data_IF_532828209841
#
_entry.id   IF_532828209841
#
_cell.length_a   1.000
_cell.length_b   1.000
_cell.length_c   1.000
_cell.angle_alpha   90.00
_cell.angle_beta   90.00
_cell.angle_gamma   90.00
#
_symmetry.space_group_name_H-M   'P 1'
#
loop_
_entity.id
_entity.type
_entity.pdbx_description
1 polymer ?
#
# COMPACT_ATOMS: atom_id res chain seq x y z
N UNK A 1 15.56 35.15 6.11
CA UNK A 1 16.13 34.48 4.92
C UNK A 1 16.72 33.36 5.26
N UNK A 2 17.68 33.00 6.57
CA UNK A 2 18.23 31.98 7.19
C UNK A 2 17.88 30.98 7.42
N UNK A 3 16.97 30.62 8.27
CA UNK A 3 15.93 29.92 8.21
C UNK A 3 15.26 29.20 7.48
N UNK A 4 14.67 29.63 6.58
CA UNK A 4 13.95 28.93 4.98
C UNK A 4 14.57 28.33 4.20
N UNK A 5 16.37 28.82 4.41
CA UNK A 5 17.38 28.07 3.54
C UNK A 5 17.74 26.78 4.23
N UNK A 6 17.56 26.84 5.31
CA UNK A 6 18.00 25.50 6.47
C UNK A 6 16.85 24.29 6.35
N UNK A 7 15.41 24.96 6.65
CA UNK A 7 14.32 24.00 6.68
C UNK A 7 14.66 23.18 5.22
N UNK A 8 14.45 24.10 3.97
CA UNK A 8 14.72 23.48 2.91
C UNK A 8 15.67 22.30 2.59
N UNK A 9 16.69 22.88 3.02
CA UNK A 9 17.91 21.97 2.92
C UNK A 9 18.20 20.55 3.61
N UNK A 10 17.43 20.89 4.71
CA UNK A 10 17.21 19.56 5.38
C UNK A 10 15.69 18.40 4.99
N UNK A 11 14.69 19.06 4.52
CA UNK A 11 14.07 18.46 3.17
C UNK A 11 14.45 17.66 1.95
N UNK A 12 15.79 18.56 1.22
CA UNK A 12 16.54 18.27 0.26
C UNK A 12 17.18 17.00 0.93
N UNK A 13 17.96 16.63 1.90
CA UNK A 13 18.81 15.88 2.00
C UNK A 13 17.88 14.26 2.69
N UNK A 14 16.63 14.64 3.24
CA UNK A 14 16.18 13.65 3.57
C UNK A 14 15.85 12.94 2.14
N UNK A 15 15.14 13.58 1.33
CA UNK A 15 14.68 12.83 -0.40
C UNK A 15 16.13 12.79 -0.76
N UNK A 16 17.16 13.21 -0.55
CA UNK A 16 18.26 12.45 -1.20
C UNK A 16 18.58 11.38 -0.74
N UNK A 17 18.64 10.72 0.68
CA UNK A 17 19.05 9.74 1.51
C UNK A 17 17.95 8.47 0.90
N UNK A 18 16.37 8.83 0.87
CA UNK A 18 15.61 8.10 0.18
C UNK A 18 15.96 7.30 -0.99
N UNK A 19 16.41 8.36 -2.28
CA UNK A 19 16.77 8.43 -3.44
C UNK A 19 17.69 7.47 -3.49
N UNK A 20 18.71 7.28 -2.69
CA UNK A 20 20.02 7.15 -2.58
C UNK A 20 19.77 5.39 -2.26
N UNK A 21 18.76 5.29 -0.89
CA UNK A 21 18.59 4.02 -0.45
C UNK A 21 17.64 3.56 -1.49
N UNK A 22 16.98 3.77 -2.16
CA UNK A 22 15.95 3.06 -3.37
C UNK A 22 17.07 2.98 -4.14
N UNK A 23 17.68 3.32 -4.54
CA UNK A 23 18.93 2.94 -5.98
C UNK A 23 19.53 1.65 -4.56
N UNK A 24 20.01 1.66 -3.61
CA UNK A 24 21.03 1.04 -3.04
C UNK A 24 20.07 -1.08 -2.83
N UNK A 25 18.52 -0.25 -2.22
CA UNK A 25 17.62 -1.40 -2.65
C UNK A 25 17.49 -2.16 -3.87
N UNK A 26 17.68 -1.71 -5.13
CA UNK A 26 17.63 -2.08 -6.37
C UNK A 26 18.71 -2.80 -6.86
N UNK A 27 19.66 -1.85 -6.51
CA UNK A 27 20.95 -2.62 -6.88
C UNK A 27 21.06 -4.02 -6.23
N UNK A 28 20.26 -4.13 -4.95
CA UNK A 28 20.55 -5.64 -3.95
C UNK A 28 20.28 -6.38 -4.43
N UNK A 29 18.62 -6.05 -4.76
CA UNK A 29 17.34 -7.12 -5.46
C UNK A 29 17.89 -7.29 -6.65
N UNK A 30 18.83 -6.49 -7.96
CA UNK A 30 19.16 -6.74 -8.78
C UNK A 30 19.98 -7.64 -9.02
N UNK A 31 21.32 -7.27 -8.20
CA UNK A 31 21.99 -8.27 -8.04
C UNK A 31 21.83 -9.73 -7.60
N UNK A 32 20.98 -10.18 -6.51
CA UNK A 32 20.48 -11.58 -5.80
C UNK A 32 19.49 -11.77 -6.91
N UNK A 33 18.74 -11.12 -8.03
CA UNK A 33 17.67 -11.84 -9.17
C UNK A 33 19.02 -12.58 -10.15
N UNK A 34 20.13 -11.43 -10.30
CA UNK A 34 21.77 -11.75 -11.58
C UNK A 34 22.11 -13.17 -10.68
N UNK A 35 22.36 -12.70 -9.47
CA UNK A 35 22.97 -14.32 -9.01
C UNK A 35 22.18 -15.75 -8.77
N UNK A 36 21.18 -15.96 -9.32
CA UNK A 36 19.98 -16.74 -9.09
C UNK A 36 19.29 -17.17 -11.13
N UNK A 37 19.47 -16.51 -11.27
CA UNK A 37 19.42 -16.60 -12.54
C UNK A 37 20.07 -17.16 -13.89
N UNK A 38 20.65 -18.27 -13.91
CA UNK A 38 22.04 -18.62 -14.39
C UNK A 38 21.59 -19.04 -15.85
N UNK A 39 20.65 -18.43 -16.20
CA UNK A 39 19.75 -18.95 -17.63
C UNK A 39 19.65 -17.90 -18.68
N UNK A 40 19.64 -16.78 -17.87
CA UNK A 40 19.60 -15.80 -18.72
C UNK A 40 20.81 -14.48 -18.89
N UNK A 41 21.23 -13.90 -20.43
CA UNK A 41 22.25 -13.10 -20.35
C UNK A 41 21.54 -11.96 -19.74
N UNK A 42 22.23 -11.46 -18.60
CA UNK A 42 22.47 -9.79 -17.98
C UNK A 42 23.37 -9.12 -18.35
N UNK A 43 23.40 -7.92 -19.50
CA UNK A 43 23.91 -7.20 -19.99
C UNK A 43 24.86 -8.01 -20.55
N UNK A 44 25.09 -9.09 -20.95
CA UNK A 44 25.78 -9.70 -22.23
C UNK A 44 26.95 -10.45 -21.48
N UNK A 45 26.77 -10.52 -20.11
CA UNK A 45 27.53 -11.10 -18.97
C UNK A 45 26.16 -12.62 -18.40
N UNK A 46 26.61 -13.52 -18.75
CA UNK A 46 26.37 -15.03 -18.05
C UNK A 46 26.81 -15.42 -17.04
N UNK A 47 26.24 -15.63 -15.94
CA UNK A 47 27.00 -15.95 -14.52
C UNK A 47 26.34 -17.19 -14.23
N UNK A 48 27.20 -17.78 -13.50
CA UNK A 48 27.24 -19.37 -13.24
C UNK A 48 27.36 -19.25 -11.59
N UNK A 49 26.49 -20.22 -10.84
CA UNK A 49 27.13 -20.50 -9.15
C UNK A 49 27.90 -22.11 -9.63
N UNK A 50 28.75 -22.10 -8.86
CA UNK A 50 29.42 -23.63 -9.06
C UNK A 50 28.29 -24.56 -8.27
N UNK A 51 27.86 -25.22 -7.92
CA UNK A 51 27.27 -25.83 -7.10
C UNK A 51 27.78 -27.56 -6.61
N UNK A 52 29.07 -28.25 -6.88
CA UNK A 52 29.87 -29.27 -6.56
C UNK A 52 31.57 -28.82 -6.46
N UNK A 53 31.99 -29.80 -5.63
CA UNK A 53 33.36 -29.33 -5.43
C UNK A 53 34.23 -30.19 -6.43
N UNK A 54 33.70 -30.70 -7.87
CA UNK A 54 34.44 -31.12 -8.93
C UNK A 54 35.44 -30.57 -9.31
N UNK A 55 35.74 -29.24 -9.35
CA UNK A 55 36.36 -28.35 -9.83
C UNK A 55 37.70 -27.56 -8.73
N UNK A 56 37.90 -28.03 -7.84
CA UNK A 56 38.69 -27.56 -6.81
C UNK A 56 39.66 -27.10 -7.40
N UNK A 57 40.52 -28.25 -7.35
CA UNK A 57 41.78 -28.42 -8.08
C UNK A 57 42.06 -27.30 -8.93
N UNK A 58 40.96 -26.60 -9.62
CA UNK A 58 41.33 -25.56 -10.86
C UNK A 58 40.80 -24.55 -10.32
N UNK A 59 40.99 -24.00 -9.03
CA UNK A 59 40.46 -23.34 -8.27
C UNK A 59 38.87 -22.46 -7.86
N UNK A 60 38.20 -23.63 -8.44
CA UNK A 60 36.73 -23.53 -8.40
C UNK A 60 36.18 -23.76 -7.68
N UNK A 61 35.62 -23.27 -6.48
CA UNK A 61 35.18 -23.65 -5.17
C UNK A 61 33.49 -23.88 -4.96
N UNK A 62 32.49 -24.71 -4.37
CA UNK A 62 31.35 -24.60 -4.33
C UNK A 62 30.76 -23.29 -3.37
N UNK A 63 29.66 -22.61 -4.46
CA UNK A 63 29.14 -21.31 -4.19
C UNK A 63 30.04 -20.41 -4.86
N UNK A 64 31.28 -20.41 -5.48
CA UNK A 64 31.77 -19.41 -6.33
C UNK A 64 30.98 -18.84 -7.71
N UNK A 65 31.40 -17.60 -8.14
CA UNK A 65 30.50 -17.27 -9.57
C UNK A 65 31.40 -17.24 -10.64
N UNK A 66 31.13 -18.16 -11.67
CA UNK A 66 32.03 -18.07 -12.82
C UNK A 66 31.29 -16.83 -13.75
N UNK A 67 32.27 -16.62 -14.65
CA UNK A 67 31.38 -15.73 -15.79
C UNK A 67 31.50 -16.62 -16.57
N UNK A 68 30.37 -16.99 -17.50
CA UNK A 68 30.55 -17.64 -19.04
C UNK A 68 30.46 -16.58 -20.18
N UNK A 69 31.73 -16.96 -20.89
CA UNK A 69 31.82 -16.41 -22.12
C UNK A 69 31.80 -17.25 -23.39
N UNK A 70 30.91 -17.26 -24.44
CA UNK A 70 31.13 -18.16 -25.76
C UNK A 70 32.40 -17.89 -26.23
N UNK A 71 32.65 -18.63 -26.60
CA UNK A 71 34.21 -18.71 -27.74
C UNK A 71 33.57 -19.55 -28.89
N UNK A 72 34.40 -19.50 -30.00
CA UNK A 72 34.26 -20.16 -31.58
C UNK A 72 35.64 -21.52 -32.04
N UNK A 73 36.58 -21.27 -30.56
CA UNK A 73 37.20 -22.93 -30.33
C UNK A 73 37.38 -22.54 -28.70
N UNK A 74 37.86 -23.78 -28.32
CA UNK A 74 38.08 -24.55 -27.06
C UNK A 74 39.14 -25.31 -26.98
N UNK A 75 40.34 -25.20 -26.18
CA UNK A 75 41.76 -25.95 -26.25
C UNK A 75 41.79 -26.76 -24.66
N UNK A 76 42.66 -27.66 -24.87
CA UNK A 76 42.80 -28.62 -23.82
C UNK A 76 43.31 -27.92 -22.75
N UNK A 77 42.43 -28.28 -21.57
CA UNK A 77 42.75 -27.11 -20.15
C UNK A 77 42.04 -26.06 -19.92
N UNK A 78 41.18 -26.09 -21.19
CA UNK A 78 40.16 -24.68 -20.69
C UNK A 78 38.79 -25.76 -19.97
N UNK A 79 37.55 -24.47 -19.12
CA UNK A 79 37.05 -25.16 -18.34
C UNK A 79 35.82 -24.81 -18.98
N UNK A 80 34.44 -25.50 -19.43
CA UNK A 80 34.24 -25.48 -20.01
C UNK A 80 32.92 -25.54 -19.29
N UNK A 81 31.73 -24.99 -19.85
CA UNK A 81 30.29 -25.16 -19.08
C UNK A 81 29.16 -25.31 -19.85
N UNK A 82 28.09 -26.69 -19.71
CA UNK A 82 27.74 -27.13 -20.83
C UNK A 82 26.36 -27.79 -20.44
N UNK A 83 25.71 -28.10 -21.23
CA UNK A 83 24.37 -28.91 -21.13
C UNK A 83 24.97 -30.55 -21.17
N UNK A 84 24.43 -31.14 -19.67
CA UNK A 84 24.63 -32.52 -19.57
C UNK A 84 23.40 -33.06 -20.36
N UNK A 85 23.20 -33.60 -21.63
CA UNK A 85 22.68 -34.30 -22.68
C UNK A 85 23.13 -35.45 -23.17
N UNK A 86 23.28 -36.34 -22.49
CA UNK A 86 24.14 -37.51 -23.10
C UNK A 86 23.24 -38.43 -24.30
N UNK A 87 21.79 -38.28 -24.18
CA UNK A 87 21.04 -38.92 -24.99
C UNK A 87 21.10 -37.92 -26.36
N UNK A 88 21.15 -36.80 -26.32
CA UNK A 88 21.38 -36.02 -27.36
C UNK A 88 22.10 -35.88 -28.63
N UNK A 89 23.36 -35.74 -27.78
CA UNK A 89 24.82 -35.68 -28.30
C UNK A 89 25.21 -35.84 -30.10
N UNK A 90 24.34 -37.17 -30.34
CA UNK A 90 24.20 -38.06 -31.49
C UNK A 90 23.11 -37.10 -32.51
N UNK A 91 22.37 -36.16 -31.83
CA UNK A 91 21.31 -35.65 -32.93
C UNK A 91 21.75 -33.94 -33.29
N UNK A 92 21.26 -33.10 -34.08
CA UNK A 92 21.31 -31.56 -34.62
C UNK A 92 20.72 -30.93 -32.77
N UNK A 93 21.49 -30.10 -32.41
CA UNK A 93 21.10 -28.99 -31.41
C UNK A 93 19.81 -28.34 -31.69
N UNK A 94 19.08 -28.98 -30.61
CA UNK A 94 17.38 -27.97 -30.14
C UNK A 94 17.74 -27.29 -28.80
N UNK A 95 17.80 -25.82 -28.86
CA UNK A 95 17.52 -25.57 -27.74
C UNK A 95 16.14 -25.34 -26.84
N UNK A 96 15.25 -26.47 -27.20
CA UNK A 96 13.85 -27.10 -26.70
C UNK A 96 14.39 -28.21 -26.01
N UNK A 97 15.12 -28.72 -25.93
CA UNK A 97 15.49 -30.57 -25.64
C UNK A 97 16.67 -30.16 -24.54
N UNK A 98 17.28 -29.46 -24.43
CA UNK A 98 18.56 -28.86 -23.45
C UNK A 98 17.57 -28.15 -22.13
N UNK A 99 16.55 -27.60 -22.29
CA UNK A 99 15.87 -26.02 -21.21
C UNK A 99 16.25 -27.35 -19.98
N UNK A 100 15.71 -28.79 -19.76
CA UNK A 100 15.44 -29.69 -18.72
C UNK A 100 16.69 -30.29 -18.19
N UNK A 101 17.90 -30.22 -19.02
CA UNK A 101 19.39 -30.73 -18.82
C UNK A 101 20.10 -29.72 -17.79
N UNK A 102 20.92 -31.14 -16.94
CA UNK A 102 21.60 -30.44 -15.83
C UNK A 102 22.85 -29.70 -16.79
N UNK A 103 23.47 -27.93 -16.01
CA UNK A 103 24.60 -27.81 -16.52
C UNK A 103 25.95 -27.68 -15.72
N UNK A 104 26.81 -28.46 -16.30
CA UNK A 104 27.99 -29.18 -15.82
C UNK A 104 29.30 -28.26 -15.93
N UNK A 105 30.18 -27.96 -15.23
CA UNK A 105 31.65 -27.43 -15.50
C UNK A 105 32.75 -28.22 -14.84
N UNK A 106 33.46 -28.47 -16.19
CA UNK A 106 34.51 -29.44 -16.52
C UNK A 106 35.90 -28.52 -17.19
N UNK A 107 37.30 -29.80 -17.13
CA UNK A 107 38.11 -29.15 -17.76
C UNK A 107 37.77 -30.04 -19.03
N UNK A 108 38.77 -29.32 -20.28
CA UNK A 108 38.96 -30.09 -21.11
C UNK A 108 40.15 -30.93 -21.21
N UNK A 109 39.55 -32.57 -21.46
CA UNK A 109 40.97 -33.23 -21.52
C UNK A 109 41.05 -33.67 -22.84
N UNK A 110 40.60 -33.72 -23.88
CA UNK A 110 40.16 -34.10 -25.18
C UNK A 110 40.02 -33.96 -25.75
N UNK A 111 40.00 -33.97 -27.73
CA UNK A 111 39.11 -32.69 -28.45
C UNK A 111 39.21 -33.86 -29.86
N UNK A 112 38.57 -34.28 -30.33
CA UNK A 112 38.00 -34.92 -31.22
C UNK A 112 36.94 -34.24 -32.14
N UNK A 113 36.66 -34.83 -33.31
CA UNK A 113 35.70 -34.14 -34.45
C UNK A 113 34.74 -35.31 -34.87
N UNK A 114 33.39 -35.57 -34.64
CA UNK A 114 32.41 -35.87 -34.82
C UNK A 114 32.39 -36.53 -36.27
N UNK A 115 31.49 -37.87 -36.70
CA UNK A 115 31.09 -38.04 -38.10
C UNK A 115 30.48 -36.65 -38.85
N UNK A 116 29.64 -36.08 -37.84
CA UNK A 116 29.05 -34.49 -38.40
C UNK A 116 30.25 -33.46 -38.68
N UNK A 117 31.20 -33.69 -38.33
CA UNK A 117 32.21 -32.47 -38.51
C UNK A 117 32.46 -31.41 -37.56
N UNK A 118 31.33 -31.46 -36.44
CA UNK A 118 31.50 -30.77 -35.24
C UNK A 118 32.30 -30.96 -34.18
N UNK A 119 33.32 -29.91 -33.37
CA UNK A 119 34.39 -30.53 -32.62
C UNK A 119 33.43 -30.63 -31.14
N UNK A 120 34.15 -31.74 -30.93
CA UNK A 120 33.82 -32.57 -29.43
C UNK A 120 34.48 -32.51 -28.31
N UNK A 121 34.17 -32.45 -27.28
CA UNK A 121 34.99 -32.03 -26.13
C UNK A 121 34.81 -33.32 -24.96
N UNK A 122 35.77 -34.08 -24.79
CA UNK A 122 35.90 -34.96 -23.66
C UNK A 122 36.31 -34.28 -22.33
N UNK A 123 35.59 -34.13 -21.20
CA UNK A 123 35.28 -33.27 -20.48
C UNK A 123 35.68 -34.24 -18.93
N UNK A 124 36.75 -33.67 -17.78
CA UNK A 124 36.69 -34.23 -16.64
C UNK A 124 36.72 -32.92 -15.32
N UNK A 125 36.30 -33.45 -14.19
CA UNK A 125 36.62 -32.99 -13.14
C UNK A 125 38.01 -32.71 -12.80
N UNK A 126 38.50 -31.22 -12.80
CA UNK A 126 40.02 -31.60 -12.38
C UNK A 126 40.16 -31.73 -10.71
N UNK A 127 38.80 -32.29 -9.93
CA UNK A 127 39.08 -32.97 -9.00
C UNK A 127 39.02 -34.65 -8.67
N UNK A 128 38.54 -34.75 -10.14
CA UNK A 128 37.73 -36.76 -10.06
C UNK A 128 38.74 -37.18 -10.57
N UNK A 129 39.38 -38.58 -10.46
CA UNK A 129 40.47 -39.25 -11.01
C UNK A 129 40.32 -40.18 -12.20
N UNK A 130 38.83 -39.98 -12.75
CA UNK A 130 38.50 -40.82 -13.92
C UNK A 130 37.68 -39.47 -14.79
N UNK A 131 37.93 -39.48 -16.42
CA UNK A 131 36.78 -38.84 -17.28
C UNK A 131 35.27 -39.28 -17.07
N UNK A 132 34.62 -38.83 -17.82
CA UNK A 132 32.88 -38.93 -17.76
C UNK A 132 32.88 -39.79 -18.74
N UNK A 133 33.23 -40.30 -20.10
CA UNK A 133 33.45 -40.94 -20.70
C UNK A 133 32.29 -40.59 -22.21
N UNK A 134 32.00 -39.21 -22.31
CA UNK A 134 31.06 -38.82 -23.50
C UNK A 134 31.75 -37.86 -23.77
N UNK A 135 32.28 -37.49 -25.29
CA UNK A 135 32.32 -36.23 -25.67
C UNK A 135 31.20 -35.37 -25.83
N UNK A 136 31.51 -34.17 -25.59
CA UNK A 136 30.56 -33.06 -25.29
C UNK A 136 30.57 -32.32 -27.16
N UNK A 137 29.58 -32.05 -27.81
CA UNK A 137 29.55 -31.17 -29.27
C UNK A 137 29.43 -29.87 -28.52
N UNK A 138 30.42 -29.02 -29.29
CA UNK A 138 30.26 -27.78 -29.73
C UNK A 138 28.74 -27.09 -29.09
N UNK A 139 28.08 -27.44 -30.02
CA UNK A 139 26.46 -26.85 -29.78
C UNK A 139 25.86 -27.26 -28.44
N UNK A 140 26.30 -27.85 -27.97
CA UNK A 140 25.62 -27.80 -26.31
C UNK A 140 26.58 -27.22 -25.03
N UNK A 141 27.48 -26.61 -25.51
CA UNK A 141 29.02 -25.68 -25.08
C UNK A 141 28.00 -24.97 -24.67
N UNK A 142 28.02 -23.93 -23.78
CA UNK A 142 27.39 -22.56 -23.16
C UNK A 142 28.86 -21.53 -23.00
N UNK A 143 30.17 -22.10 -22.86
CA UNK A 143 31.32 -21.06 -23.35
C UNK A 143 32.22 -21.48 -22.17
N UNK A 144 33.32 -20.95 -21.78
CA UNK A 144 34.40 -20.93 -20.85
C UNK A 144 34.10 -20.44 -19.63
N UNK A 145 33.94 -21.28 -18.66
CA UNK A 145 34.17 -20.37 -16.93
C UNK A 145 34.96 -19.56 -16.13
N UNK A 146 34.98 -18.74 -16.49
CA UNK A 146 36.09 -17.59 -15.52
C UNK A 146 35.83 -17.36 -14.82
N UNK A 147 36.54 -17.47 -13.52
CA UNK A 147 36.54 -17.02 -11.95
C UNK A 147 36.96 -15.57 -12.23
N UNK A 148 35.69 -15.03 -11.24
CA UNK A 148 35.93 -13.52 -11.16
C UNK A 148 37.20 -13.24 -9.82
N UNK A 149 37.01 -12.11 -10.24
CA UNK A 149 38.42 -11.56 -8.61
C UNK A 149 37.89 -12.05 -7.84
N UNK A 150 38.97 -12.42 -6.68
CA UNK A 150 38.15 -12.97 -5.41
C UNK A 150 37.41 -12.25 -4.43
N UNK A 151 37.76 -10.92 -4.41
CA UNK A 151 36.58 -9.60 -3.86
C UNK A 151 35.18 -9.93 -4.52
N UNK A 152 35.03 -10.07 -5.57
CA UNK A 152 33.57 -9.82 -6.17
C UNK A 152 33.12 -11.44 -5.92
N UNK A 153 33.82 -12.23 -6.03
CA UNK A 153 33.61 -13.67 -6.08
C UNK A 153 33.37 -13.88 -4.10
N UNK A 154 33.75 -13.46 -3.15
CA UNK A 154 33.37 -13.35 -2.04
C UNK A 154 31.98 -12.17 -2.11
N UNK A 155 31.85 -11.67 -2.62
CA UNK A 155 30.65 -10.06 -2.56
C UNK A 155 29.30 -11.46 -2.95
N UNK A 156 29.31 -11.76 -4.21
CA UNK A 156 28.91 -12.47 -4.82
C UNK A 156 27.85 -13.78 -4.00
N UNK A 157 29.16 -14.22 -3.32
CA UNK A 157 29.13 -16.00 -2.51
C UNK A 157 27.81 -15.30 -1.45
N UNK A 158 28.46 -14.12 -1.15
CA UNK A 158 27.54 -13.26 -0.34
C UNK A 158 26.17 -13.01 -0.12
N UNK A 159 25.98 -12.48 -1.39
CA UNK A 159 24.83 -12.02 -1.75
C UNK A 159 23.69 -13.54 -2.61
N UNK A 160 24.56 -14.30 -2.54
CA UNK A 160 23.67 -15.15 -3.15
C UNK A 160 23.48 -16.51 -2.05
N UNK A 161 23.78 -16.10 -0.86
CA UNK A 161 23.99 -17.40 0.67
C UNK A 161 22.66 -16.47 1.49
N UNK A 162 21.74 -17.50 2.02
CA UNK A 162 20.62 -17.28 2.89
C UNK A 162 20.87 -15.70 3.85
N UNK A 163 22.07 -15.54 4.51
CA UNK A 163 22.56 -14.64 5.49
C UNK A 163 22.57 -13.37 4.60
N UNK A 164 23.29 -13.76 3.60
CA UNK A 164 23.57 -12.60 2.75
C UNK A 164 22.23 -11.76 1.86
N UNK A 165 21.06 -12.35 1.54
CA UNK A 165 19.77 -12.18 1.67
C UNK A 165 19.38 -11.37 2.42
N UNK A 166 19.19 -12.17 3.68
CA UNK A 166 18.57 -11.57 5.14
C UNK A 166 19.54 -10.32 5.48
N UNK A 167 20.92 -9.90 5.30
CA UNK A 167 21.75 -8.41 5.44
C UNK A 167 21.42 -7.72 4.08
N UNK A 168 21.17 -8.07 2.94
CA UNK A 168 21.35 -7.15 1.88
C UNK A 168 20.13 -6.32 1.60
N UNK A 169 18.79 -7.48 2.27
CA UNK A 169 17.43 -6.87 1.77
C UNK A 169 16.65 -6.44 3.22
N UNK A 170 16.82 -7.05 4.60
CA UNK A 170 15.79 -7.24 5.66
C UNK A 170 16.77 -6.03 6.66
N UNK A 171 17.78 -6.17 6.58
CA UNK A 171 18.62 -4.59 7.19
C UNK A 171 18.33 -3.75 6.73
N UNK A 172 18.58 -3.05 5.70
CA UNK A 172 18.14 -1.80 4.96
C UNK A 172 16.60 -1.53 5.07
N UNK A 173 16.07 -2.25 4.97
CA UNK A 173 14.41 -2.15 5.31
C UNK A 173 13.98 -1.85 7.17
N UNK A 174 14.49 -2.62 7.70
CA UNK A 174 14.90 -2.38 9.12
C UNK A 174 14.93 -1.02 10.02
N UNK A 175 16.19 -0.42 9.09
CA UNK A 175 17.08 0.52 9.43
C UNK A 175 15.86 1.81 8.79
N UNK A 176 14.99 1.89 7.74
CA UNK A 176 14.40 2.05 6.93
C UNK A 176 13.20 2.64 7.88
N UNK A 177 12.50 1.72 8.46
CA UNK A 177 11.49 1.40 9.36
C UNK A 177 11.51 1.91 10.80
N UNK A 178 12.73 1.90 11.01
CA UNK A 178 13.80 2.55 12.22
C UNK A 178 13.52 3.93 11.90
N UNK A 179 14.08 4.63 10.68
CA UNK A 179 13.99 6.00 10.59
C UNK A 179 12.89 6.76 10.38
N UNK A 180 12.08 6.13 9.94
CA UNK A 180 10.64 6.64 9.82
C UNK A 180 9.72 6.69 10.64
N UNK A 181 10.05 5.65 11.88
CA UNK A 181 9.54 5.86 13.32
C UNK A 181 10.29 6.66 13.82
N UNK A 182 11.13 7.23 13.80
CA UNK A 182 12.25 8.29 14.88
C UNK A 182 11.76 9.55 13.98
N UNK A 183 11.26 9.60 12.63
CA UNK A 183 10.98 10.77 12.17
C UNK A 183 9.55 10.88 12.89
N UNK A 184 8.74 10.68 13.07
CA UNK A 184 7.47 10.25 13.13
C UNK A 184 7.43 11.06 14.94
N UNK A 185 7.89 10.31 15.58
CA UNK A 185 8.27 10.82 17.12
C UNK A 185 8.74 12.25 16.76
N UNK A 186 9.41 12.42 16.12
CA UNK A 186 10.14 13.97 16.47
C UNK A 186 9.09 14.62 15.62
N UNK A 187 8.18 14.43 14.42
CA UNK A 187 7.07 15.62 14.34
C UNK A 187 6.02 15.66 15.11
N UNK A 188 5.66 14.18 16.05
CA UNK A 188 4.96 14.71 17.09
C UNK A 188 5.61 15.36 18.45
N UNK A 189 6.91 15.40 18.56
CA UNK A 189 7.15 15.83 19.84
C UNK A 189 7.14 18.08 19.37
N UNK A 190 7.76 17.84 18.40
CA UNK A 190 8.09 19.07 18.03
C UNK A 190 6.30 19.80 17.94
N UNK A 191 5.71 19.22 17.54
CA UNK A 191 4.26 19.97 17.91
C UNK A 191 3.89 20.29 18.98
N UNK A 192 3.89 19.64 20.04
CA UNK A 192 4.15 20.11 21.64
C UNK A 192 4.82 21.44 22.09
N UNK A 193 6.25 21.79 21.44
CA UNK A 193 6.90 22.88 21.86
C UNK A 193 6.45 24.32 21.53
N UNK A 194 5.24 23.94 20.56
CA UNK A 194 5.25 25.73 19.35
C UNK A 194 3.85 26.31 20.14
N UNK A 195 3.59 25.83 21.33
CA UNK A 195 2.05 26.80 21.75
C UNK A 195 3.38 27.58 23.24
N UNK A 196 2.88 28.94 23.42
CA UNK A 196 3.90 29.53 24.13
C UNK A 196 2.95 29.60 25.45
N UNK A 197 4.34 29.62 26.61
CA UNK A 197 4.62 29.29 27.71
C UNK A 197 3.99 29.97 28.37
N UNK A 198 2.70 30.40 29.36
CA UNK A 198 2.62 31.06 30.70
C UNK A 198 2.20 29.77 31.74
N UNK A 199 2.88 29.90 33.00
CA UNK A 199 2.59 29.07 34.13
C UNK A 199 2.64 28.11 34.61
N UNK A 200 3.15 27.93 35.73
CA UNK A 200 4.45 27.09 36.62
C UNK A 200 3.64 25.93 36.74
N UNK A 201 4.50 25.14 37.76
CA UNK A 201 4.29 23.72 37.70
C UNK A 201 3.05 23.07 37.63
N UNK A 202 2.00 22.58 36.93
CA UNK A 202 0.65 21.74 37.22
C UNK A 202 0.93 20.65 36.46
N UNK A 203 0.82 19.95 37.64
CA UNK A 203 0.87 18.23 37.97
C UNK A 203 0.19 18.15 35.89
N UNK A 204 0.81 16.98 35.00
CA UNK A 204 0.69 16.97 34.20
C UNK A 204 -0.85 15.83 34.16
N UNK A 205 -2.05 16.45 34.30
CA UNK A 205 -3.04 15.63 34.24
C UNK A 205 -3.04 15.32 32.51
N UNK A 206 -3.60 13.86 32.45
CA UNK A 206 -3.19 13.37 31.36
C UNK A 206 -4.43 14.17 29.90
N UNK A 207 -3.41 14.63 29.16
CA UNK A 207 -4.20 15.05 27.62
C UNK A 207 -5.01 14.43 27.40
N UNK A 208 -6.06 14.34 27.44
CA UNK A 208 -7.39 13.35 27.30
C UNK A 208 -8.17 13.78 25.68
N UNK A 209 -7.63 12.90 24.76
CA UNK A 209 -8.18 12.73 23.28
C UNK A 209 -9.56 13.72 22.93
N UNK A 210 -9.17 14.47 22.43
CA UNK A 210 -10.32 15.78 22.55
C UNK A 210 -10.91 15.49 21.02
N UNK A 211 -12.29 15.07 20.79
CA UNK A 211 -13.01 14.86 19.40
C UNK A 211 -14.20 16.42 19.81
N UNK A 212 -14.04 16.43 18.05
CA UNK A 212 -14.75 17.57 17.69
C UNK A 212 -16.26 16.66 17.16
N UNK A 213 -17.58 16.69 17.75
CA UNK A 213 -18.89 16.51 17.34
C UNK A 213 -19.21 18.08 16.43
N UNK A 214 -19.58 17.82 15.04
CA UNK A 214 -19.67 18.41 13.53
C UNK A 214 -21.45 18.35 13.64
N UNK A 215 -21.86 19.56 13.85
CA UNK A 215 -23.15 19.58 13.47
C UNK A 215 -23.17 19.66 11.71
N UNK A 216 -24.51 19.82 11.10
CA UNK A 216 -25.35 20.01 9.95
C UNK A 216 -24.09 21.08 9.32
N UNK A 217 -24.94 22.10 9.74
CA UNK A 217 -24.15 23.54 9.38
C UNK A 217 -22.87 23.79 9.51
N UNK A 218 -22.45 23.21 10.60
CA UNK A 218 -21.03 23.25 10.90
C UNK A 218 -20.04 22.83 9.37
N UNK A 219 -20.75 21.23 8.92
CA UNK A 219 -20.18 20.78 8.09
C UNK A 219 -20.33 21.52 6.74
N UNK A 220 -21.31 22.23 6.94
CA UNK A 220 -21.82 22.92 5.11
C UNK A 220 -21.25 24.32 5.33
N UNK A 221 -20.51 24.89 6.57
CA UNK A 221 -20.25 26.15 6.81
C UNK A 221 -18.79 26.14 6.11
N UNK A 222 -18.30 24.77 6.12
CA UNK A 222 -16.29 24.67 6.14
C UNK A 222 -16.47 23.78 4.66
N UNK A 223 -17.71 23.39 3.97
CA UNK A 223 -17.71 22.48 3.02
C UNK A 223 -17.31 23.61 1.43
N UNK A 224 -16.75 23.15 0.47
CA UNK A 224 -16.13 23.42 -0.66
C UNK A 224 -17.79 24.04 -1.41
N UNK A 225 -17.14 24.95 -1.74
CA UNK A 225 -17.95 26.34 -3.17
C UNK A 225 -19.15 25.25 -3.68
N UNK A 226 -18.53 24.00 -4.22
CA UNK A 226 -19.53 23.33 -4.69
C UNK A 226 -20.53 22.48 -4.52
N UNK A 227 -19.83 22.50 -2.49
CA UNK A 227 -20.74 21.62 -2.01
C UNK A 227 -22.09 22.86 -1.92
N UNK A 228 -21.44 23.77 -1.08
CA UNK A 228 -22.73 24.76 -1.14
C UNK A 228 -23.71 25.53 -2.17
N UNK A 229 -22.88 25.09 -3.41
CA UNK A 229 -23.94 25.67 -4.81
C UNK A 229 -25.20 23.96 -4.82
N UNK A 230 -24.50 22.84 -4.58
CA UNK A 230 -25.21 22.08 -5.16
C UNK A 230 -26.28 21.92 -3.96
N UNK A 231 -25.74 22.08 -2.56
CA UNK A 231 -26.88 22.38 -1.43
C UNK A 231 -28.24 23.52 -1.69
N UNK A 232 -27.50 24.24 -2.26
CA UNK A 232 -28.30 25.86 -2.45
C UNK A 232 -29.30 25.33 -4.29
N UNK A 233 -29.27 24.56 -4.56
CA UNK A 233 -29.84 24.29 -5.55
C UNK A 233 -30.89 22.78 -5.63
N UNK A 234 -30.59 22.40 -4.74
CA UNK A 234 -30.96 21.09 -4.23
C UNK A 234 -32.30 21.53 -3.27
N UNK A 235 -31.51 22.16 -2.00
CA UNK A 235 -32.82 22.78 -1.01
C UNK A 235 -33.70 23.61 -1.88
N UNK A 236 -33.31 24.76 -2.68
CA UNK A 236 -34.22 25.46 -3.63
C UNK A 236 -35.64 24.55 -4.13
N UNK A 237 -34.97 23.46 -4.93
CA UNK A 237 -35.77 22.43 -5.47
C UNK A 237 -36.40 21.90 -4.97
N UNK A 238 -36.65 21.76 -3.57
CA UNK A 238 -37.42 20.91 -2.82
C UNK A 238 -38.43 21.58 -2.17
N UNK A 239 -38.17 23.08 -1.74
CA UNK A 239 -38.81 23.95 -1.36
C UNK A 239 -39.88 24.32 -2.39
N UNK A 240 -39.22 24.27 -4.10
CA UNK A 240 -40.53 24.73 -4.58
C UNK A 240 -41.68 23.80 -4.75
N UNK A 241 -41.97 23.12 -3.93
CA UNK A 241 -42.93 22.12 -4.40
C UNK A 241 -43.96 22.42 -2.76
N UNK A 242 -44.82 23.12 -3.20
CA UNK A 242 -46.30 23.62 -2.20
C UNK A 242 -46.46 22.33 -1.20
N UNK A 243 -45.85 22.65 0.29
CA UNK A 243 -46.39 21.81 1.28
C UNK A 243 -45.18 21.10 1.77
N UNK A 244 -43.94 20.80 0.80
CA UNK A 244 -43.06 20.45 1.26
C UNK A 244 -42.25 21.18 2.40
N UNK A 245 -41.75 21.38 3.66
CA UNK A 245 -41.11 21.73 4.75
C UNK A 245 -39.63 21.12 4.89
N UNK A 246 -38.86 21.81 5.14
CA UNK A 246 -37.41 21.40 5.74
C UNK A 246 -37.45 21.67 7.26
N UNK A 247 -36.86 20.80 7.60
CA UNK A 247 -36.36 20.80 9.32
C UNK A 247 -34.54 20.48 9.16
N UNK A 248 -33.85 21.46 9.62
CA UNK A 248 -32.37 20.91 9.87
C UNK A 248 -32.54 20.42 11.15
N UNK A 249 -31.29 19.38 11.54
CA UNK A 249 -30.93 18.58 12.56
C UNK A 249 -30.01 18.75 12.34
N UNK A 250 -28.75 18.34 13.86
CA UNK A 250 -27.55 18.41 13.92
C UNK A 250 -26.82 17.24 13.03
N UNK A 251 -27.62 16.38 12.87
CA UNK A 251 -27.08 15.57 11.74
C UNK A 251 -27.45 15.00 10.07
N UNK A 252 -28.04 16.33 9.45
CA UNK A 252 -29.13 16.69 8.32
C UNK A 252 -29.70 17.31 8.80
N UNK A 253 -30.48 17.64 7.00
CA UNK A 253 -31.59 18.10 7.03
C UNK A 253 -32.79 17.32 6.40
N UNK A 254 -34.16 17.40 7.27
CA UNK A 254 -34.99 16.77 6.66
C UNK A 254 -36.30 17.46 5.69
N UNK A 255 -36.46 17.02 4.88
CA UNK A 255 -37.10 17.24 3.70
C UNK A 255 -38.33 17.02 3.92
N UNK A 256 -39.61 17.17 4.37
CA UNK A 256 -41.11 16.66 4.26
C UNK A 256 -42.32 17.12 3.98
N UNK A 257 -43.22 16.02 3.23
CA UNK A 257 -44.78 16.76 3.51
C UNK A 257 -45.86 16.01 4.23
N UNK A 258 -46.25 17.36 4.75
CA UNK A 258 -47.01 17.03 6.31
C UNK A 258 -46.40 15.92 7.29
N UNK A 259 -47.10 14.82 7.35
CA UNK A 259 -46.54 13.47 8.50
C UNK A 259 -45.33 12.60 7.41
N UNK A 260 -45.26 12.96 5.53
CA UNK A 260 -44.67 11.84 5.01
C UNK A 260 -42.87 12.41 5.22
N UNK A 261 -42.13 11.44 5.02
CA UNK A 261 -40.66 12.06 4.82
C UNK A 261 -40.52 12.04 3.59
N UNK A 262 -39.97 13.06 2.83
CA UNK A 262 -39.54 12.43 1.38
C UNK A 262 -38.04 12.36 1.16
N UNK A 263 -37.03 13.29 1.81
CA UNK A 263 -35.84 13.16 1.44
C UNK A 263 -35.05 13.62 2.86
N UNK A 264 -33.77 13.06 2.71
CA UNK A 264 -32.97 13.70 4.24
C UNK A 264 -31.58 13.77 3.51
N UNK A 265 -31.31 14.95 3.60
CA UNK A 265 -29.74 15.42 3.52
C UNK A 265 -28.67 15.41 3.99
N UNK A 266 -27.32 14.85 3.54
CA UNK A 266 -26.36 15.02 4.94
C UNK A 266 -25.06 15.11 4.08
N UNK A 267 -24.27 15.76 4.46
CA UNK A 267 -22.90 15.85 4.16
C UNK A 267 -21.80 15.03 4.44
N UNK A 268 -21.61 14.45 3.75
CA UNK A 268 -20.57 13.41 4.71
C UNK A 268 -18.58 13.82 3.78
N UNK A 269 -18.08 14.04 4.39
CA UNK A 269 -17.10 14.71 3.49
C UNK A 269 -17.04 16.14 2.40
N UNK A 270 -16.55 14.90 1.21
CA UNK A 270 -16.60 16.07 0.25
C UNK A 270 -18.03 15.45 -1.06
N UNK A 271 -18.86 15.05 -0.27
CA UNK A 271 -20.03 15.13 -0.96
C UNK A 271 -21.48 15.09 -0.70
N UNK A 272 -22.64 15.25 -0.74
CA UNK A 272 -23.93 15.05 -0.60
C UNK A 272 -24.35 14.01 -0.39
N UNK A 273 -24.99 13.47 0.39
CA UNK A 273 -25.78 12.01 0.26
C UNK A 273 -26.97 12.57 0.91
N UNK A 274 -28.19 12.11 0.03
CA UNK A 274 -29.88 12.19 -0.42
C UNK A 274 -30.33 10.47 0.14
N UNK A 275 -30.96 10.81 1.04
CA UNK A 275 -31.40 9.47 1.45
C UNK A 275 -33.24 9.71 1.10
N UNK A 276 -33.74 8.94 0.58
CA UNK A 276 -34.92 8.86 -0.27
C UNK A 276 -36.34 7.58 -0.06
N UNK A 277 -37.43 8.13 0.83
CA UNK A 277 -38.23 7.79 0.86
C UNK A 277 -38.79 6.81 -0.44
N UNK A 278 -38.00 6.37 -1.19
CA UNK A 278 -38.34 5.24 -2.29
C UNK A 278 -37.66 4.15 -2.34
N UNK A 279 -38.31 3.00 -3.07
CA UNK A 279 -38.23 1.40 -2.68
C UNK A 279 -36.90 1.81 -3.93
N UNK A 280 -35.49 0.95 -3.63
CA UNK A 280 -34.43 1.31 -4.86
C UNK A 280 -34.80 0.34 -6.02
N UNK A 281 -35.60 -0.80 -5.79
CA UNK A 281 -35.89 -2.04 -6.41
C UNK A 281 -37.18 -1.73 -7.75
N UNK A 282 -38.22 -0.66 -6.90
CA UNK A 282 -38.37 -0.32 -8.45
C UNK A 282 -38.05 1.06 -9.47
N UNK A 283 -36.96 1.42 -9.09
CA UNK A 283 -35.98 2.46 -9.69
C UNK A 283 -34.86 1.41 -10.73
N UNK A 284 -34.63 1.81 -11.86
CA UNK A 284 -33.86 0.99 -12.97
C UNK A 284 -32.30 1.33 -12.43
N UNK A 285 -31.94 0.28 -11.93
CA UNK A 285 -30.48 0.05 -10.83
C UNK A 285 -29.30 0.85 -12.24
N UNK A 286 -29.42 0.63 -13.06
CA UNK A 286 -28.10 1.24 -13.88
C UNK A 286 -28.08 2.54 -14.10
N UNK A 287 -29.49 3.19 -14.16
CA UNK A 287 -29.23 5.31 -14.21
C UNK A 287 -28.68 5.80 -12.97
N UNK A 288 -29.11 5.62 -12.06
CA UNK A 288 -28.53 6.15 -10.88
C UNK A 288 -28.12 5.98 -9.65
N UNK A 289 -27.19 4.48 -9.77
CA UNK A 289 -26.30 3.76 -8.65
C UNK A 289 -26.58 4.01 -7.86
N UNK A 290 -27.84 3.54 -6.94
CA UNK A 290 -28.79 3.60 -5.52
C UNK A 290 -28.66 2.62 -4.76
N UNK A 291 -27.84 3.16 -3.00
CA UNK A 291 -27.55 1.83 -2.60
C UNK A 291 -28.80 1.54 -1.66
N UNK A 292 -28.91 0.71 -1.69
CA UNK A 292 -30.46 0.48 -0.75
C UNK A 292 -29.61 -0.25 0.89
N UNK A 293 -30.89 0.65 1.47
CA UNK A 293 -31.03 0.48 2.75
C UNK A 293 -31.89 0.60 3.77
N UNK A 294 -32.85 -0.49 2.80
CA UNK A 294 -34.03 -0.92 3.46
C UNK A 294 -33.36 -2.08 4.49
N UNK A 295 -32.55 -2.94 4.61
CA UNK A 295 -32.29 -3.49 6.02
C UNK A 295 -31.38 -2.54 7.08
N UNK A 296 -31.21 -1.47 6.98
CA UNK A 296 -29.96 -0.33 7.73
C UNK A 296 -30.98 -0.14 8.89
N UNK A 297 -30.17 0.19 10.05
CA UNK A 297 -30.46 0.88 11.63
C UNK A 297 -31.94 1.15 11.50
N UNK A 298 -32.29 0.69 12.60
CA UNK A 298 -34.18 1.51 12.92
C UNK A 298 -34.47 3.02 12.88
N UNK A 299 -33.76 4.15 12.76
CA UNK A 299 -33.21 5.21 12.12
C UNK A 299 -33.61 5.61 10.73
N UNK A 300 -33.64 4.91 9.75
CA UNK A 300 -33.10 5.09 8.63
C UNK A 300 -34.75 4.17 8.03
N UNK A 301 -35.27 3.65 8.88
CA UNK A 301 -36.65 2.89 8.66
C UNK A 301 -37.45 3.56 6.97
N UNK A 302 -37.59 4.75 7.59
CA UNK A 302 -38.76 5.77 6.70
C UNK A 302 -37.37 5.93 5.34
N UNK A 303 -36.26 5.84 5.00
CA UNK A 303 -35.45 6.43 3.81
C UNK A 303 -34.97 4.92 3.68
N UNK A 304 -35.22 4.01 2.40
CA UNK A 304 -34.35 3.29 1.46
C UNK A 304 -33.69 3.16 0.72
N UNK A 305 -33.84 4.38 -0.63
CA UNK A 305 -33.01 4.44 -1.41
C UNK A 305 -31.96 5.94 -0.88
N UNK A 306 -30.57 5.33 -0.91
CA UNK A 306 -29.48 6.32 -1.17
C UNK A 306 -28.55 6.54 -2.11
N UNK A 307 -28.67 7.92 -2.66
CA UNK A 307 -27.68 8.48 -3.77
C UNK A 307 -26.27 9.14 -3.30
N UNK A 308 -25.70 9.29 -4.09
CA UNK A 308 -24.47 9.86 -3.50
C UNK A 308 -24.15 11.00 -4.58
N UNK A 309 -24.12 12.56 -4.09
CA UNK A 309 -24.35 13.39 -5.14
C UNK A 309 -23.06 13.93 -5.22
N UNK A 310 -21.96 13.66 -6.20
CA UNK A 310 -20.34 14.03 -6.35
C UNK A 310 -20.35 15.24 -7.31
N UNK A 311 -21.58 15.36 -8.68
CA UNK A 311 -21.41 16.24 -9.76
C UNK A 311 -22.53 16.58 -10.04
N UNK A 312 -22.57 17.79 -10.93
CA UNK A 312 -23.88 18.38 -11.66
C UNK A 312 -24.72 17.74 -11.96
N UNK A 313 -23.78 16.54 -12.59
CA UNK A 313 -25.00 15.12 -13.01
C UNK A 313 -25.92 14.20 -12.02
N UNK A 314 -24.89 14.50 -10.96
CA UNK A 314 -25.69 14.08 -9.81
C UNK A 314 -26.60 14.74 -8.81
N UNK A 315 -26.51 15.95 -8.85
CA UNK A 315 -27.84 16.95 -8.94
C UNK A 315 -29.10 16.84 -9.83
N UNK A 316 -28.85 16.69 -10.99
CA UNK A 316 -30.27 16.37 -12.08
C UNK A 316 -30.41 14.40 -11.80
N UNK A 317 -30.00 13.56 -11.52
CA UNK A 317 -30.51 12.74 -10.86
C UNK A 317 -31.18 12.68 -9.43
N UNK A 318 -30.89 13.31 -8.18
CA UNK A 318 -31.31 13.60 -7.03
C UNK A 318 -32.57 14.38 -7.47
N UNK A 319 -32.92 15.43 -8.65
CA UNK A 319 -34.20 16.03 -9.40
C UNK A 319 -35.22 14.91 -9.55
N UNK A 320 -34.89 14.32 -10.48
CA UNK A 320 -34.95 13.53 -11.55
C UNK A 320 -35.65 12.28 -10.00
N UNK A 321 -35.25 11.81 -9.37
CA UNK A 321 -35.73 10.51 -8.31
C UNK A 321 -36.78 11.68 -6.93
N UNK A 322 -36.43 12.76 -7.08
CA UNK A 322 -37.71 13.57 -6.13
C UNK A 322 -38.66 13.72 -6.70
N UNK A 323 -38.68 14.44 -8.26
CA UNK A 323 -39.59 14.26 -9.39
C UNK A 323 -40.82 12.86 -9.08
N UNK A 324 -40.16 11.74 -9.34
CA UNK A 324 -40.71 10.34 -9.41
C UNK A 324 -41.62 9.93 -7.81
N UNK A 325 -40.65 10.69 -6.50
CA UNK A 325 -41.33 10.63 -5.30
C UNK A 325 -42.47 11.69 -5.01
N UNK A 326 -42.29 12.97 -5.54
CA UNK A 326 -43.69 13.62 -5.12
C UNK A 326 -45.00 13.76 -6.48
N UNK A 327 -44.53 13.03 -7.79
CA UNK A 327 -45.44 12.11 -8.71
C UNK A 327 -46.77 11.67 -7.80
N UNK A 328 -46.67 11.15 -6.96
CA UNK A 328 -47.32 10.28 -5.98
C UNK A 328 -48.48 11.23 -5.14
N UNK A 329 -48.20 12.32 -5.12
CA UNK A 329 -48.40 13.79 -4.38
C UNK A 329 -49.44 14.75 -4.98
N UNK A 330 -50.28 15.36 -5.24
CA UNK A 330 -50.66 16.11 -5.99
C UNK A 330 -50.16 17.89 -5.87
N UNK A 331 -48.73 17.81 -5.70
CA UNK A 331 -47.77 18.91 -5.49
C UNK A 331 -48.22 19.52 -6.66
N UNK A 332 -48.18 21.35 -6.32
CA UNK A 332 -47.97 22.19 -7.39
C UNK A 332 -46.71 22.89 -6.82
N UNK A 333 -46.31 22.85 -8.06
CA UNK A 333 -44.38 23.82 -7.86
C UNK A 333 -44.69 25.41 -8.29
N UNK A 334 -44.03 25.85 -7.27
CA UNK A 334 -44.03 27.28 -6.90
C UNK A 334 -42.91 27.74 -7.68
N UNK A 335 -42.68 29.05 -8.29
CA UNK A 335 -41.39 29.56 -8.56
C UNK A 335 -40.89 30.49 -7.60
N UNK A 336 -40.56 29.93 -6.73
CA UNK A 336 -39.84 30.84 -5.86
C UNK A 336 -37.82 31.19 -6.34
N UNK A 337 -37.97 32.74 -5.63
CA UNK A 337 -36.60 33.38 -5.91
C UNK A 337 -35.65 32.56 -5.17
N UNK A 338 -34.38 32.43 -6.38
CA UNK A 338 -33.34 31.62 -5.22
C UNK A 338 -32.59 31.97 -4.34
N UNK A 339 -32.33 31.28 -3.24
CA UNK A 339 -32.17 31.95 -2.12
C UNK A 339 -31.21 30.79 -1.70
N UNK A 340 -29.88 32.07 -1.04
CA UNK A 340 -28.55 31.40 -0.71
C UNK A 340 -29.00 30.47 1.05
N UNK A 341 -28.72 29.32 1.15
CA UNK A 341 -28.72 28.96 2.58
C UNK A 341 -27.83 28.96 3.21
N UNK A 342 -26.45 28.53 2.54
CA UNK A 342 -25.85 28.15 2.78
C UNK A 342 -25.17 29.48 3.99
N UNK A 343 -24.46 28.97 5.06
CA UNK A 343 -23.91 29.76 5.72
C UNK A 343 -22.62 29.97 5.37
N UNK A 344 -22.36 31.43 5.98
CA UNK A 344 -20.47 31.69 5.48
C UNK A 344 -19.36 30.54 6.12
N UNK A 345 -18.64 30.85 5.35
CA UNK A 345 -17.18 30.45 6.06
C UNK A 345 -17.01 30.69 7.33
N UNK A 346 -16.67 30.19 8.18
CA UNK A 346 -16.64 30.27 10.18
C UNK A 346 -15.57 29.94 10.46
N UNK A 347 -14.90 30.53 11.04
CA UNK A 347 -13.56 29.62 11.99
C UNK A 347 -13.95 28.56 13.02
N UNK A 348 -13.18 27.77 13.45
CA UNK A 348 -13.58 26.38 14.04
C UNK A 348 -13.82 27.76 15.29
N UNK A 349 -13.12 28.59 16.05
CA UNK A 349 -13.71 29.12 17.41
C UNK A 349 -15.18 29.48 17.08
N UNK A 350 -15.14 29.90 16.23
CA UNK A 350 -17.05 30.52 15.73
C UNK A 350 -18.18 29.69 15.60
N UNK A 351 -17.36 28.55 15.16
CA UNK A 351 -18.47 27.27 14.96
C UNK A 351 -18.55 26.95 16.37
N UNK A 352 -17.63 26.66 17.32
CA UNK A 352 -17.67 26.33 18.34
C UNK A 352 -18.48 27.39 19.45
N UNK A 353 -18.37 28.76 19.29
CA UNK A 353 -18.72 29.84 19.89
C UNK A 353 -20.47 29.68 19.36
N UNK A 354 -21.11 29.77 18.37
CA UNK A 354 -22.27 29.43 17.66
C UNK A 354 -23.05 28.44 17.89
N UNK A 355 -22.48 27.11 18.60
CA UNK A 355 -22.82 25.38 18.92
C UNK A 355 -23.28 24.84 17.69
N UNK A 356 -22.77 25.10 16.41
CA UNK A 356 -22.23 24.37 15.06
C UNK A 356 -21.23 23.25 15.14
N UNK A 357 -20.40 23.37 16.28
CA UNK A 357 -19.24 22.24 16.53
C UNK A 357 -19.08 22.18 18.57
N UNK A 358 -19.11 21.34 18.87
CA UNK A 358 -18.70 20.77 20.30
C UNK A 358 -17.72 19.94 20.19
N UNK A 359 -17.01 20.33 21.50
CA UNK A 359 -15.70 19.87 21.72
C UNK A 359 -16.30 18.77 22.77
N UNK A 360 -15.40 17.64 22.35
CA UNK A 360 -15.86 16.62 23.33
C UNK A 360 -14.50 15.32 23.90
N UNK A 361 -14.33 15.90 25.31
CA UNK A 361 -13.29 15.29 26.20
C UNK A 361 -13.19 13.58 26.05
N UNK A 362 -12.76 13.01 25.20
CA UNK A 362 -12.99 11.51 25.77
C UNK A 362 -12.27 11.25 26.93
N UNK A 363 -13.13 10.58 28.14
CA UNK A 363 -12.34 10.25 29.25
C UNK A 363 -11.69 8.41 28.37
N UNK A 364 -10.48 8.64 28.69
CA UNK A 364 -9.73 7.02 28.43
C UNK A 364 -10.16 6.29 29.48
N UNK A 365 -10.72 5.07 28.98
CA UNK A 365 -11.02 3.75 29.77
C UNK A 365 -9.23 3.28 30.25
N UNK A 366 -8.69 3.63 31.84
CA UNK A 366 -7.83 3.53 31.77
C UNK A 366 -7.32 2.05 31.18
N UNK A 367 -5.99 2.24 30.81
CA UNK A 367 -5.58 0.81 30.52
C UNK A 367 -5.45 0.44 32.14
N UNK A 368 -5.79 -1.49 31.67
CA UNK A 368 -5.81 -2.61 32.63
C UNK A 368 -5.96 -1.79 34.12
N UNK A 369 -7.56 -2.19 34.32
CA UNK A 369 -8.13 -2.54 35.49
C UNK A 369 -7.89 -4.22 35.51
N UNK A 370 -7.57 -5.12 35.93
CA UNK A 370 -7.79 -6.30 36.08
C UNK A 370 -9.10 -6.62 37.14
N UNK A 371 -10.31 -6.95 36.02
CA UNK A 371 -11.29 -7.07 36.49
C UNK A 371 -11.38 -8.05 37.78
N UNK A 372 -10.51 -8.85 38.04
CA UNK A 372 -10.47 -9.74 38.88
C UNK A 372 -9.77 -8.90 40.93
N UNK A 373 -9.03 -7.66 40.28
CA UNK A 373 -8.38 -6.65 41.39
C UNK A 373 -9.22 -6.06 42.08
N UNK A 374 -9.99 -5.24 41.57
CA UNK A 374 -11.39 -5.05 41.76
C UNK A 374 -11.97 -5.30 42.58
N UNK A 375 -12.33 -6.79 42.84
CA UNK A 375 -13.17 -7.25 43.47
C UNK A 375 -12.87 -7.57 44.94
N UNK A 376 -11.56 -7.68 45.15
CA UNK A 376 -11.03 -7.75 46.36
C UNK A 376 -10.58 -6.54 47.20
N UNK A 377 -10.55 -5.69 46.67
CA UNK A 377 -10.56 -4.27 46.93
C UNK A 377 -11.48 -3.44 47.64
N UNK A 378 -12.70 -3.39 47.23
CA UNK A 378 -14.04 -3.56 46.99
C UNK A 378 -15.12 -4.37 48.07
N UNK A 379 -14.33 -5.58 48.59
CA UNK A 379 -14.76 -6.81 49.57
C UNK A 379 -13.74 -6.29 50.75
N UNK A 380 -12.88 -5.67 50.81
CA UNK A 380 -12.21 -5.30 51.86
C UNK A 380 -12.41 -3.81 52.45
N UNK A 381 -12.75 -2.51 51.80
CA UNK A 381 -13.53 -1.37 51.69
C UNK A 381 -14.66 -1.57 52.13
N UNK A 382 -15.86 -3.13 51.98
CA UNK A 382 -16.52 -3.09 52.59
C UNK A 382 -16.63 -3.45 54.13
N UNK A 383 -15.77 -4.68 54.44
CA UNK A 383 -15.47 -5.13 55.90
C UNK A 383 -14.51 -3.85 56.96
N UNK A 384 -13.73 -3.16 55.92
CA UNK A 384 -13.21 -2.28 57.26
C UNK A 384 -14.40 -1.07 57.57
N UNK A 385 -15.51 -0.74 57.10
CA UNK A 385 -16.81 0.41 57.22
C UNK A 385 -17.87 -0.36 58.19
N UNK A 386 -17.76 -1.90 58.79
CA UNK A 386 -18.89 -2.51 59.06
C UNK A 386 -18.61 -2.67 60.60
N UNK A 387 -17.01 -2.10 61.24
CA UNK A 387 -16.59 -2.29 63.01
C UNK A 387 -16.88 -1.29 63.27
N UNK A 388 -17.07 -0.19 62.80
CA UNK A 388 -17.29 1.11 63.24
C UNK A 388 -18.91 1.99 63.02
N UNK A 389 -19.47 1.72 63.88
CA UNK A 389 -20.81 2.35 64.10
C UNK A 389 -21.94 1.06 64.43
#
# INVERSE_FOLDING_TARGET
MHDLKKEKLKRSFGLALDILFTLVLLFSISMVVSTLSMRKDFFGFRLGIVQSNSMEASDLYLGDVVSISKQSDYQIGDILVFYRATAEYSDWFDPSSVDLNNIWIHEVFDIKVDELGRMCYLTKGSSNVSDDGFYVPIDFVLGTGQRLPSFLNGLLRFAASRSGIIVLIILPCLLMIIYLVWELIMILTEKEEAEPQTESPVVEEPVLPIQYKWSFLGRLSVADDSIKQRYNILKNFFLSYRGVKSRISKSGETFKAGRNPLVRLKIRGKKIVLYYALDPKEIPEKKYHLNDKSQTNKWLSSYRAELKVKSDRGVQYAKELFLKLVAEFSFVKQEDAFTDYAPPLLSLEELIAIGYVKKITLKMPLPFSDKKATSSLEKEATEVVAVEK
#
